data_IF_168872563326
#
_entry.id   IF_168872563326
#
_cell.length_a   1.000
_cell.length_b   1.000
_cell.length_c   1.000
_cell.angle_alpha   90.00
_cell.angle_beta   90.00
_cell.angle_gamma   90.00
#
_symmetry.space_group_name_H-M   'P 1'
#
loop_
_entity.id
_entity.type
_entity.pdbx_description
1 polymer ?
#
# COMPACT_ATOMS: atom_id res chain seq x y z
N UNK A 1 -2.55 -34.73 -31.57
CA UNK A 1 -2.00 -33.02 -31.94
C UNK A 1 -3.10 -32.05 -31.03
N UNK A 2 -2.89 -32.38 -29.83
CA UNK A 2 -3.62 -31.37 -29.12
C UNK A 2 -3.22 -30.94 -27.59
N UNK A 3 -1.73 -31.72 -26.80
CA UNK A 3 -1.68 -30.93 -25.74
C UNK A 3 -0.63 -29.73 -25.79
N UNK A 4 -0.25 -29.64 -27.13
CA UNK A 4 0.23 -28.29 -27.14
C UNK A 4 -0.70 -26.83 -27.23
N UNK A 5 -1.52 -27.14 -27.74
CA UNK A 5 -2.74 -26.19 -27.92
C UNK A 5 -3.17 -26.01 -26.96
N UNK A 6 -3.45 -26.42 -25.81
CA UNK A 6 -3.92 -26.79 -24.56
C UNK A 6 -3.18 -26.21 -23.47
N UNK A 7 -1.68 -26.71 -23.51
CA UNK A 7 -0.99 -25.58 -22.86
C UNK A 7 -0.72 -23.56 -22.82
N UNK A 8 -0.98 -23.86 -24.12
CA UNK A 8 -1.28 -22.40 -24.67
C UNK A 8 -2.93 -21.55 -24.57
N UNK A 9 -3.58 -22.20 -23.83
CA UNK A 9 -4.93 -21.86 -23.69
C UNK A 9 -4.47 -22.32 -22.34
N UNK A 10 -4.49 -20.99 -21.26
CA UNK A 10 -4.34 -20.40 -20.21
C UNK A 10 -5.47 -20.68 -19.90
N UNK A 11 -5.70 -21.53 -18.71
CA UNK A 11 -6.86 -21.53 -18.35
C UNK A 11 -7.39 -20.06 -17.62
N UNK A 12 -8.43 -20.14 -17.68
CA UNK A 12 -9.37 -18.70 -17.27
C UNK A 12 -8.84 -18.24 -15.50
N UNK A 13 -8.52 -17.20 -15.86
CA UNK A 13 -7.71 -16.77 -14.67
C UNK A 13 -9.04 -16.94 -13.42
N UNK A 14 -9.43 -17.58 -12.12
CA UNK A 14 -10.08 -17.83 -11.51
C UNK A 14 -9.93 -16.87 -10.57
N UNK A 15 -11.16 -16.49 -10.19
CA UNK A 15 -11.12 -15.15 -8.83
C UNK A 15 -11.36 -16.22 -7.52
N UNK A 16 -10.44 -15.72 -6.50
CA UNK A 16 -9.98 -16.52 -5.18
C UNK A 16 -10.73 -15.27 -4.34
N UNK A 17 -10.90 -16.19 -3.01
CA UNK A 17 -11.95 -14.93 -2.19
C UNK A 17 -10.27 -14.60 -1.47
N UNK A 18 -9.08 -14.60 -1.76
CA UNK A 18 -7.74 -13.81 -1.16
C UNK A 18 -7.92 -12.39 -2.54
N UNK A 19 -8.55 -12.50 -3.72
CA UNK A 19 -8.68 -11.65 -4.72
C UNK A 19 -9.67 -11.16 -4.40
N UNK A 20 -10.35 -11.39 -4.02
CA UNK A 20 -11.90 -10.56 -3.29
C UNK A 20 -11.63 -9.56 -2.18
N UNK A 21 -10.68 -10.50 -1.24
CA UNK A 21 -10.50 -9.35 -0.03
C UNK A 21 -9.16 -8.49 -0.08
N UNK A 22 -9.25 -7.93 -1.35
CA UNK A 22 -8.40 -6.93 -1.75
C UNK A 22 -8.83 -6.42 -2.74
N UNK A 23 -10.75 -6.18 -2.74
CA UNK A 23 -11.49 -5.17 -3.48
C UNK A 23 -11.99 -4.26 -2.57
N UNK A 24 -12.04 -4.99 -1.18
CA UNK A 24 -13.24 -4.11 0.19
C UNK A 24 -11.98 -3.52 0.82
N UNK A 25 -12.01 -1.39 0.67
CA UNK A 25 -11.58 -0.92 1.41
C UNK A 25 -12.22 -0.86 2.63
N UNK A 26 -11.40 -1.16 4.11
CA UNK A 26 -12.14 -1.11 5.14
C UNK A 26 -11.29 0.01 5.54
N UNK A 27 -12.04 0.63 6.93
CA UNK A 27 -11.11 1.31 7.76
C UNK A 27 -10.10 0.91 9.19
N UNK A 28 -10.21 -0.44 9.11
CA UNK A 28 -8.71 -1.01 9.80
C UNK A 28 -8.10 -0.84 8.97
N UNK A 29 -7.86 -1.19 7.44
CA UNK A 29 -6.72 -1.46 6.99
C UNK A 29 -5.97 0.09 6.73
N UNK A 30 -6.93 1.35 6.84
CA UNK A 30 -6.43 3.02 6.98
C UNK A 30 -6.00 3.53 8.05
N UNK A 31 -6.67 2.64 9.12
CA UNK A 31 -5.86 3.18 10.55
C UNK A 31 -4.22 2.19 10.78
N UNK A 32 -4.29 1.02 10.25
CA UNK A 32 -3.20 0.43 10.20
C UNK A 32 -2.11 1.31 9.38
N UNK A 33 -2.72 1.77 8.02
CA UNK A 33 -1.95 2.67 7.34
C UNK A 33 -1.58 3.99 7.99
N UNK A 34 -2.08 4.73 8.66
CA UNK A 34 -1.71 6.09 9.19
C UNK A 34 -0.69 5.38 10.38
N UNK A 35 -0.91 4.19 11.15
CA UNK A 35 -0.10 4.07 12.25
C UNK A 35 1.26 3.75 11.69
N UNK A 36 1.69 3.01 10.59
CA UNK A 36 2.68 2.51 9.71
C UNK A 36 3.51 3.41 9.27
N UNK A 37 2.37 4.73 8.78
CA UNK A 37 3.50 5.91 8.24
C UNK A 37 3.78 6.61 9.44
N UNK A 38 3.16 6.55 10.70
CA UNK A 38 3.73 7.49 12.04
C UNK A 38 4.49 6.49 12.29
N UNK A 39 5.07 5.27 12.75
CA UNK A 39 6.00 4.47 13.15
C UNK A 39 7.32 4.92 12.24
N UNK A 40 6.99 4.80 10.81
CA UNK A 40 7.84 5.12 9.50
C UNK A 40 8.55 5.99 9.61
N UNK A 41 8.14 6.91 10.12
CA UNK A 41 8.35 8.55 9.90
C UNK A 41 9.31 8.95 10.89
N UNK A 42 8.71 7.77 12.84
CA UNK A 42 9.24 8.24 13.78
C UNK A 42 10.85 7.46 13.95
N UNK A 43 10.72 6.18 12.63
CA UNK A 43 11.97 5.28 12.89
C UNK A 43 12.57 5.79 11.99
N UNK A 44 12.25 6.95 10.86
CA UNK A 44 13.77 7.26 10.18
C UNK A 44 14.37 8.17 10.29
N UNK A 45 13.65 9.12 11.52
CA UNK A 45 14.34 10.01 12.53
C UNK A 45 15.08 9.47 13.50
N UNK A 46 14.77 8.46 14.07
CA UNK A 46 15.77 7.74 14.96
C UNK A 46 16.55 6.67 14.38
N UNK A 47 17.80 6.86 14.81
CA UNK A 47 18.56 5.99 14.01
C UNK A 47 19.39 4.44 14.41
N UNK A 48 18.49 4.30 16.14
CA UNK A 48 18.01 3.39 17.17
C UNK A 48 16.71 1.93 16.16
N UNK A 49 15.76 2.67 15.55
CA UNK A 49 15.05 2.05 14.92
C UNK A 49 14.93 0.89 13.93
N UNK A 50 14.85 0.15 13.39
CA UNK A 50 14.52 -0.89 12.00
C UNK A 50 14.03 -0.25 11.21
N UNK A 51 14.34 0.43 10.18
CA UNK A 51 13.76 0.62 8.96
C UNK A 51 13.18 -0.45 8.15
N UNK A 52 13.64 -1.59 8.15
CA UNK A 52 13.30 -2.65 7.47
C UNK A 52 12.42 -2.98 7.98
N UNK A 53 11.99 -2.88 9.05
CA UNK A 53 10.71 -3.31 9.97
C UNK A 53 9.51 -3.19 9.16
N UNK A 54 9.54 -1.35 9.26
CA UNK A 54 8.77 -0.64 8.95
C UNK A 54 8.33 -0.38 7.04
N UNK A 55 9.17 -0.55 6.81
CA UNK A 55 9.45 -0.79 5.17
C UNK A 55 8.38 -1.85 4.97
N UNK A 56 9.22 -3.12 5.43
CA UNK A 56 8.30 -4.68 4.91
C UNK A 56 6.46 -4.30 5.49
N UNK A 57 6.72 -3.94 6.54
CA UNK A 57 5.00 -3.55 6.91
C UNK A 57 4.08 -2.92 5.76
N UNK A 58 5.08 -1.50 5.50
CA UNK A 58 3.94 -0.67 4.55
C UNK A 58 4.20 -1.57 2.90
N UNK A 59 5.39 -2.55 2.53
CA UNK A 59 5.14 -3.09 0.96
C UNK A 59 4.53 -4.53 1.98
N UNK A 60 4.33 -4.79 2.36
CA UNK A 60 3.02 -5.81 2.45
C UNK A 60 1.27 -5.14 2.62
N UNK A 61 1.14 -4.07 2.58
CA UNK A 61 0.13 -3.25 2.68
C UNK A 61 -0.15 -2.81 1.08
N UNK A 62 0.98 -2.85 0.50
CA UNK A 62 0.22 -2.02 -0.64
C UNK A 62 1.20 -2.80 -1.86
N UNK A 63 1.88 -3.25 -2.16
CA UNK A 63 2.43 -4.50 -2.81
C UNK A 63 0.89 -5.93 -3.28
N UNK A 64 0.36 -6.60 -2.45
CA UNK A 64 -0.64 -6.73 -2.64
C UNK A 64 -1.97 -6.55 -3.75
N UNK A 65 -2.81 -5.06 -2.86
CA UNK A 65 -3.49 -4.71 -3.61
C UNK A 65 -2.92 -4.00 -5.37
N UNK A 66 -1.95 -3.88 -5.25
CA UNK A 66 -1.12 -2.70 -6.84
C UNK A 66 -1.26 -4.43 -7.61
N UNK A 67 -0.90 -5.54 -7.05
CA UNK A 67 -0.85 -6.93 -7.58
C UNK A 67 -2.43 -7.19 -8.39
N UNK A 68 -3.85 -6.98 -7.47
CA UNK A 68 -4.37 -7.80 -7.59
C UNK A 68 -4.90 -6.28 -8.52
N UNK A 69 -4.73 -4.41 -9.02
CA UNK A 69 -4.95 -4.40 -10.34
C UNK A 69 -4.47 -4.17 -10.96
N UNK A 70 -3.32 -5.06 -11.21
CA UNK A 70 -2.85 -5.64 -12.34
C UNK A 70 -3.63 -6.37 -13.00
N UNK A 71 -3.66 -7.53 -12.52
CA UNK A 71 -4.83 -8.75 -12.93
C UNK A 71 -5.80 -8.27 -13.15
N UNK A 72 -6.71 -7.28 -12.78
CA UNK A 72 -8.25 -6.76 -12.84
C UNK A 72 -8.02 -5.72 -13.84
N UNK A 73 -7.06 -5.84 -14.66
CA UNK A 73 -6.58 -4.90 -15.73
C UNK A 73 -7.05 -5.94 -16.94
N UNK A 74 -5.93 -7.49 -16.49
CA UNK A 74 -5.86 -8.31 -17.56
C UNK A 74 -6.92 -8.74 -17.79
N UNK A 75 -8.04 -9.72 -17.00
CA UNK A 75 -9.05 -9.73 -16.72
C UNK A 75 -10.57 -9.03 -17.28
N UNK A 76 -10.34 -7.86 -17.48
CA UNK A 76 -10.87 -6.64 -17.86
C UNK A 76 -12.59 -6.68 -17.00
N UNK A 77 -12.52 -6.92 -15.70
CA UNK A 77 -13.10 -6.87 -14.66
C UNK A 77 -13.25 -5.40 -14.14
N UNK A 78 -13.88 -4.49 -14.35
CA UNK A 78 -13.75 -2.96 -13.54
C UNK A 78 -13.91 -3.31 -12.01
N UNK A 79 -15.12 -4.18 -11.53
CA UNK A 79 -15.26 -4.38 -9.95
C UNK A 79 -13.36 -4.45 -9.23
N UNK A 80 -12.61 -5.60 -9.86
CA UNK A 80 -11.90 -5.71 -9.17
C UNK A 80 -10.62 -4.79 -9.17
N UNK A 81 -10.50 -4.31 -10.11
CA UNK A 81 -9.08 -3.02 -10.67
C UNK A 81 -9.52 -1.81 -10.22
N UNK A 82 -10.80 -1.19 -9.95
CA UNK A 82 -11.45 -0.47 -9.54
C UNK A 82 -11.29 -0.23 -7.82
N UNK A 83 -11.67 -1.68 -7.42
CA UNK A 83 -11.58 -1.56 -5.90
C UNK A 83 -10.63 -2.08 -5.42
N UNK A 84 -9.83 -2.66 -5.96
CA UNK A 84 -8.19 -2.86 -5.40
C UNK A 84 -7.41 -1.40 -5.36
N UNK A 85 -7.81 -0.22 -6.77
CA UNK A 85 -6.72 0.71 -7.27
C UNK A 85 -7.63 1.80 -5.83
N UNK A 86 -8.72 1.56 -5.31
CA UNK A 86 -9.43 2.40 -3.95
C UNK A 86 -8.85 1.58 -2.87
N UNK A 87 -8.61 0.47 -2.55
CA UNK A 87 -7.59 -0.05 -1.02
C UNK A 87 -5.79 0.41 -1.68
N UNK A 88 -5.20 0.37 -2.42
CA UNK A 88 -4.11 0.66 -2.70
C UNK A 88 -3.76 2.41 -2.45
N UNK A 89 -5.01 3.43 -2.90
CA UNK A 89 -4.67 4.67 -2.81
C UNK A 89 -5.05 4.96 -1.42
N UNK A 90 -5.65 4.62 -0.59
CA UNK A 90 -6.19 4.86 0.51
C UNK A 90 -5.00 4.50 1.54
N UNK A 91 -4.35 3.29 1.07
CA UNK A 91 -3.37 2.72 1.95
C UNK A 91 -2.29 3.74 1.66
N UNK A 92 -1.77 4.23 1.02
CA UNK A 92 -1.04 4.79 0.22
C UNK A 92 -1.29 6.09 1.00
N UNK A 93 -2.48 7.33 0.70
CA UNK A 93 -2.93 8.20 1.55
C UNK A 93 -3.00 8.29 3.17
N UNK A 94 -3.05 7.15 3.80
CA UNK A 94 -3.32 6.78 5.03
C UNK A 94 -1.69 6.86 5.78
N UNK A 95 -0.66 5.82 4.40
CA UNK A 95 0.89 6.22 5.11
C UNK A 95 1.13 7.41 5.09
N UNK A 96 1.38 8.18 4.18
CA UNK A 96 1.39 9.70 3.53
C UNK A 96 1.09 10.68 4.51
N UNK A 97 -0.27 10.25 5.21
CA UNK A 97 -1.01 11.72 6.18
C UNK A 97 -0.07 11.02 7.25
N UNK A 98 0.16 10.03 7.73
CA UNK A 98 0.48 9.42 9.43
C UNK A 98 2.08 10.00 9.24
N UNK A 99 2.60 9.96 8.31
CA UNK A 99 4.45 10.39 8.29
C UNK A 99 4.25 11.84 8.05
N UNK A 100 3.34 13.03 7.92
CA UNK A 100 3.30 13.83 7.39
C UNK A 100 2.71 14.57 9.21
N UNK A 101 2.07 13.72 9.75
CA UNK A 101 1.79 14.00 11.40
C UNK A 101 2.74 14.02 12.00
N UNK A 102 3.57 12.87 11.68
CA UNK A 102 4.26 12.92 13.01
C UNK A 102 5.82 13.51 12.84
N UNK A 103 6.18 13.65 11.25
CA UNK A 103 7.09 14.51 10.84
C UNK A 103 6.95 15.70 11.80
N UNK A 104 5.80 16.28 11.45
CA UNK A 104 4.66 17.75 12.00
C UNK A 104 5.07 17.66 13.76
N UNK A 105 5.51 16.74 14.71
CA UNK A 105 4.88 16.55 15.81
C UNK A 105 6.18 16.43 16.09
N UNK A 106 7.63 16.16 14.98
CA UNK A 106 8.94 16.01 15.84
C UNK A 106 9.42 17.37 15.40
N UNK A 107 8.48 18.27 14.59
CA UNK A 107 9.42 19.73 14.72
C UNK A 107 9.99 19.95 13.54
N UNK A 108 9.92 18.90 12.38
CA UNK A 108 10.55 18.92 10.86
C UNK A 108 9.20 20.21 10.53
N UNK A 109 9.97 21.08 9.87
CA UNK A 109 9.27 22.65 9.56
C UNK A 109 8.66 24.06 10.08
N UNK A 110 10.03 24.19 11.52
CA UNK A 110 9.75 24.58 12.27
C UNK A 110 11.51 25.67 12.11
N UNK A 111 12.03 25.44 11.56
CA UNK A 111 13.49 25.85 11.23
C UNK A 111 13.14 26.75 9.57
N UNK A 112 12.63 28.37 9.98
CA UNK A 112 12.53 28.78 9.05
C UNK A 112 12.26 30.28 9.96
N UNK A 113 12.93 31.16 10.55
CA UNK A 113 13.25 31.96 11.29
C UNK A 113 14.05 32.98 12.21
N UNK A 114 14.89 31.78 12.84
CA UNK A 114 15.36 32.49 14.43
C UNK A 114 17.16 32.24 14.43
N UNK A 115 18.08 32.19 13.19
CA UNK A 115 19.13 32.38 13.09
C UNK A 115 19.54 33.49 12.00
N UNK A 116 19.12 34.73 12.32
CA UNK A 116 19.48 36.12 11.44
C UNK A 116 19.19 36.86 12.94
N UNK A 117 20.07 36.79 13.72
CA UNK A 117 20.31 37.82 14.99
C UNK A 117 22.09 37.55 15.12
#
# INVERSE_FOLDING_TARGET
MGGLVEFVTADPIKITEEIISRIEPNLLHLLVAIFSGMVGAYAYSKQDLSERIVGIAISVALIPPLAVVGLGIVINDPQIWQGSSLLYLTNLAGIIFGSIVMFTLLGFGKYTGEDME
#
